data_IF_860558514340
#
_entry.id   IF_860558514340
#
_cell.length_a   1.000
_cell.length_b   1.000
_cell.length_c   1.000
_cell.angle_alpha   90.00
_cell.angle_beta   90.00
_cell.angle_gamma   90.00
#
_symmetry.space_group_name_H-M   'P 1'
#
loop_
_entity.id
_entity.type
_entity.pdbx_description
1 polymer ?
#
# COMPACT_ATOMS: atom_id res chain seq x y z
N UNK A 1 30.53 30.19 11.68
CA UNK A 1 29.15 30.06 10.70
C UNK A 1 28.53 28.83 11.01
N UNK A 2 27.45 28.64 11.63
CA UNK A 2 27.22 27.30 12.18
C UNK A 2 25.75 27.18 10.89
N UNK A 3 26.40 25.74 9.77
CA UNK A 3 25.49 25.18 9.08
C UNK A 3 24.31 24.42 9.61
N UNK A 4 23.31 24.63 9.63
CA UNK A 4 22.27 23.79 10.14
C UNK A 4 21.88 22.61 9.68
N UNK A 5 21.74 21.89 9.69
CA UNK A 5 21.38 20.65 9.42
C UNK A 5 20.33 20.69 8.63
N UNK A 6 20.32 19.47 7.27
CA UNK A 6 19.07 19.46 6.32
C UNK A 6 18.10 19.22 7.57
N UNK A 7 16.77 19.62 7.11
CA UNK A 7 15.50 19.06 7.74
C UNK A 7 15.31 17.37 7.21
N UNK A 8 14.67 16.88 7.74
CA UNK A 8 14.61 15.45 7.27
C UNK A 8 13.53 15.64 6.49
N UNK A 9 13.65 14.58 5.21
CA UNK A 9 12.42 14.51 4.28
C UNK A 9 11.31 14.63 5.05
N UNK A 10 10.04 15.45 4.62
CA UNK A 10 8.63 15.90 4.73
C UNK A 10 7.81 14.79 3.53
N UNK A 11 6.82 14.31 4.53
CA UNK A 11 5.63 13.80 3.51
C UNK A 11 5.32 15.11 2.30
N UNK A 12 4.97 14.88 1.45
CA UNK A 12 4.60 15.95 0.44
C UNK A 12 3.13 15.57 -0.15
N UNK A 13 2.38 14.62 0.28
CA UNK A 13 0.49 14.03 -0.25
C UNK A 13 -0.16 13.59 1.49
N UNK A 14 -0.71 14.11 1.87
CA UNK A 14 -1.89 13.94 2.39
C UNK A 14 -1.86 12.04 2.71
N UNK A 15 -1.62 11.36 1.26
CA UNK A 15 -1.51 9.36 1.48
C UNK A 15 -0.26 9.43 2.04
N UNK A 16 1.09 10.22 1.93
CA UNK A 16 2.20 9.97 2.63
C UNK A 16 2.41 10.05 3.81
N UNK A 17 1.36 11.09 4.57
CA UNK A 17 1.39 11.60 5.73
C UNK A 17 0.42 10.59 6.29
N UNK A 18 -0.14 9.81 5.81
CA UNK A 18 -1.13 8.82 6.58
C UNK A 18 -0.29 8.15 6.98
N UNK A 19 0.58 7.44 5.84
CA UNK A 19 1.25 6.13 5.59
C UNK A 19 2.64 6.63 6.62
N UNK A 20 3.55 7.64 6.75
CA UNK A 20 4.06 7.55 7.81
C UNK A 20 3.88 7.29 9.18
N UNK A 21 5.00 6.54 9.86
CA UNK A 21 4.27 5.94 11.19
C UNK A 21 3.79 4.41 11.12
N UNK A 22 2.77 4.20 11.89
CA UNK A 22 1.90 3.21 12.20
C UNK A 22 0.70 3.22 11.62
N UNK A 23 0.14 2.53 10.72
CA UNK A 23 -0.81 2.13 10.38
C UNK A 23 -1.45 0.57 10.54
N UNK A 24 -2.86 0.21 10.91
CA UNK A 24 -2.99 -1.12 10.76
C UNK A 24 -4.17 -1.36 9.93
N UNK A 25 -4.58 -2.45 9.57
CA UNK A 25 -5.78 -2.77 8.63
C UNK A 25 -6.34 -3.95 8.89
N UNK A 26 -7.43 -4.09 8.67
CA UNK A 26 -8.42 -5.19 9.03
C UNK A 26 -9.48 -5.37 8.14
N UNK A 27 -9.89 -6.76 7.41
CA UNK A 27 -11.03 -6.77 6.82
C UNK A 27 -11.05 -8.42 5.78
N UNK A 28 -11.49 -8.45 4.71
CA UNK A 28 -11.91 -9.76 4.24
C UNK A 28 -11.29 -9.96 2.68
N UNK A 29 -10.66 -10.99 3.18
CA UNK A 29 -10.36 -11.61 1.68
C UNK A 29 -10.99 -12.47 1.10
N UNK A 30 -11.70 -12.43 -0.39
CA UNK A 30 -12.57 -13.61 -0.90
C UNK A 30 -12.28 -14.03 -2.07
N UNK A 31 -11.73 -15.16 -1.81
CA UNK A 31 -11.35 -16.07 -3.17
C UNK A 31 -12.92 -16.53 -3.86
N UNK A 32 -12.78 -16.92 -4.73
CA UNK A 32 -13.53 -17.36 -5.90
C UNK A 32 -14.06 -18.93 -5.41
N UNK A 33 -15.05 -19.00 -5.91
CA UNK A 33 -15.93 -20.30 -5.13
C UNK A 33 -15.52 -20.67 -3.85
N UNK A 34 -14.95 -19.58 -2.81
CA UNK A 34 -14.56 -19.98 -1.52
C UNK A 34 -15.66 -19.10 -0.30
N UNK A 35 -15.59 -19.35 0.78
CA UNK A 35 -15.92 -18.56 1.75
C UNK A 35 -15.32 -17.19 2.18
N UNK A 36 -15.80 -16.32 2.64
CA UNK A 36 -14.46 -14.97 3.06
C UNK A 36 -13.87 -15.64 3.95
N UNK A 37 -12.70 -14.97 3.78
CA UNK A 37 -12.37 -15.30 5.11
C UNK A 37 -11.07 -13.84 6.02
N UNK A 38 -10.52 -13.76 6.76
CA UNK A 38 -9.86 -12.53 7.95
C UNK A 38 -8.59 -12.11 7.32
N UNK A 39 -8.33 -11.11 7.00
CA UNK A 39 -7.02 -10.68 6.86
C UNK A 39 -6.71 -9.07 7.75
N UNK A 40 -6.03 -9.42 7.97
CA UNK A 40 -5.25 -7.81 8.85
C UNK A 40 -3.82 -7.43 8.52
N UNK A 41 -3.33 -6.51 8.93
CA UNK A 41 -2.20 -5.59 8.55
C UNK A 41 -1.79 -5.13 9.19
N UNK A 42 0.03 -4.84 9.62
CA UNK A 42 0.22 -3.64 10.32
C UNK A 42 1.46 -3.38 9.21
N UNK A 43 1.68 -1.91 9.24
CA UNK A 43 2.87 -1.24 8.15
C UNK A 43 3.08 -0.25 9.31
N UNK A 44 4.57 0.14 8.55
CA UNK A 44 5.54 1.43 9.41
C UNK A 44 5.78 2.13 8.18
N UNK A 45 5.67 2.98 7.83
CA UNK A 45 6.40 3.89 6.70
C UNK A 45 7.13 5.36 7.39
N UNK A 46 7.89 5.42 6.12
CA UNK A 46 9.04 6.44 6.11
C UNK A 46 9.14 7.01 5.01
N UNK A 47 9.47 8.29 5.61
CA UNK A 47 9.88 8.60 3.58
C UNK A 47 11.93 8.63 3.73
N UNK A 48 12.01 8.11 3.04
CA UNK A 48 13.40 8.01 2.31
C UNK A 48 13.97 8.95 1.23
N UNK A 49 13.99 10.07 1.72
CA UNK A 49 14.44 11.05 0.68
C UNK A 49 13.12 11.58 0.05
N UNK A 50 13.35 12.76 -0.92
CA UNK A 50 12.05 13.64 -1.39
C UNK A 50 11.50 12.87 -2.64
N UNK A 51 10.24 12.75 -1.76
CA UNK A 51 8.95 11.76 -2.98
C UNK A 51 9.34 10.21 -2.81
N UNK A 52 9.98 9.60 -1.71
CA UNK A 52 10.05 8.40 -1.79
C UNK A 52 9.39 7.99 -0.20
N UNK A 53 8.72 7.18 -0.03
CA UNK A 53 7.67 6.72 0.58
C UNK A 53 8.12 4.98 0.69
N UNK A 54 8.59 4.08 1.91
CA UNK A 54 9.06 3.34 2.24
C UNK A 54 7.93 2.87 3.61
N UNK A 55 7.05 1.64 3.07
CA UNK A 55 6.82 0.82 4.01
C UNK A 55 7.14 -0.92 4.46
N UNK A 56 7.35 -0.88 5.63
CA UNK A 56 7.41 -2.27 6.14
C UNK A 56 5.84 -2.83 6.40
N UNK A 57 5.62 -3.45 5.76
CA UNK A 57 4.25 -4.34 6.03
C UNK A 57 4.47 -6.09 6.57
N UNK A 58 3.49 -6.34 7.79
CA UNK A 58 3.18 -7.46 8.21
C UNK A 58 1.81 -7.87 7.58
N UNK A 59 1.29 -8.84 7.28
CA UNK A 59 0.22 -9.45 6.59
C UNK A 59 -0.05 -10.66 7.12
N UNK A 60 -1.22 -10.40 8.38
CA UNK A 60 -2.14 -11.46 9.11
C UNK A 60 -3.44 -12.16 8.18
N UNK A 61 -2.99 -13.35 7.13
CA UNK A 61 -4.42 -13.67 6.04
C UNK A 61 -4.22 -15.11 7.37
N UNK A 62 -5.41 -15.11 7.84
CA UNK A 62 -6.76 -16.46 8.35
C UNK A 62 -5.95 -17.57 7.16
N UNK A 63 -5.27 -18.92 8.27
CA UNK A 63 -5.25 -19.79 7.66
C UNK A 63 -4.03 -20.13 6.87
N UNK A 64 -2.83 -18.82 7.06
CA UNK A 64 -1.74 -19.11 6.70
C UNK A 64 -0.59 -18.39 7.25
N UNK A 65 0.64 -18.75 7.40
CA UNK A 65 1.72 -17.85 7.94
C UNK A 65 1.84 -16.52 7.73
N UNK A 66 2.29 -15.31 8.86
CA UNK A 66 2.39 -14.15 8.75
C UNK A 66 3.43 -13.59 7.38
N UNK A 67 3.45 -12.87 6.92
CA UNK A 67 4.37 -12.98 5.60
C UNK A 67 4.66 -11.08 5.70
N UNK A 68 5.90 -10.96 5.47
CA UNK A 68 6.74 -9.96 5.20
C UNK A 68 6.73 -8.55 3.96
N UNK A 69 6.13 -7.96 3.30
CA UNK A 69 5.91 -7.25 2.27
C UNK A 69 7.12 -5.50 2.65
N UNK A 70 7.92 -5.23 2.02
CA UNK A 70 8.58 -3.95 1.64
C UNK A 70 7.83 -3.21 0.44
N UNK A 71 7.36 -2.13 0.45
CA UNK A 71 7.15 -1.57 -0.65
C UNK A 71 8.28 0.07 -0.68
N UNK A 72 8.41 0.25 -1.98
CA UNK A 72 9.19 1.67 -1.67
C UNK A 72 8.04 2.41 -2.98
N UNK A 73 7.41 3.46 -2.47
CA UNK A 73 6.78 4.14 -3.40
C UNK A 73 7.17 5.45 -4.06
N UNK A 74 7.48 5.76 -5.23
CA UNK A 74 8.11 7.05 -5.79
C UNK A 74 7.22 7.87 -6.88
N UNK A 75 6.90 9.11 -6.04
CA UNK A 75 6.33 10.01 -7.14
C UNK A 75 7.51 10.31 -8.35
N UNK A 76 6.82 10.21 -9.33
CA UNK A 76 7.50 10.11 -10.78
C UNK A 76 6.81 11.48 -11.66
N UNK A 77 6.70 12.96 -11.08
CA UNK A 77 6.02 13.50 -11.72
C UNK A 77 4.76 13.43 -11.70
N UNK A 78 3.90 14.59 -11.55
CA UNK A 78 2.49 14.95 -11.56
C UNK A 78 1.95 14.01 -11.00
N UNK A 79 0.90 13.23 -11.26
CA UNK A 79 0.29 12.44 -11.17
C UNK A 79 0.53 11.24 -11.28
N UNK A 80 1.42 10.68 -11.37
CA UNK A 80 2.50 9.38 -11.54
C UNK A 80 2.93 8.94 -10.66
N UNK A 81 3.37 7.71 -10.26
CA UNK A 81 4.12 7.15 -9.24
C UNK A 81 3.94 5.93 -9.45
N UNK A 82 5.67 5.51 -9.50
CA UNK A 82 6.72 4.02 -9.80
C UNK A 82 6.92 3.55 -8.15
N UNK A 83 7.36 2.13 -8.45
CA UNK A 83 8.37 1.67 -7.43
C UNK A 83 8.14 0.40 -7.33
N UNK A 84 8.22 -0.10 -6.06
CA UNK A 84 8.68 -1.93 -5.85
C UNK A 84 7.95 -2.21 -4.69
N UNK A 85 7.82 -3.44 -4.73
CA UNK A 85 7.73 -4.56 -3.70
C UNK A 85 7.81 -5.62 -3.53
N UNK A 86 8.29 -6.35 -2.49
CA UNK A 86 9.68 -7.35 -2.11
C UNK A 86 8.59 -8.41 -2.89
N UNK A 87 7.86 -8.52 -3.08
CA UNK A 87 6.52 -9.86 -3.43
C UNK A 87 6.08 -9.69 -4.51
N UNK A 88 6.39 -8.31 -5.44
CA UNK A 88 5.86 -8.06 -6.75
C UNK A 88 6.86 -8.67 -8.22
N UNK A 89 6.65 -9.15 -9.07
CA UNK A 89 7.93 -9.25 -10.15
C UNK A 89 7.47 -8.02 -10.99
N UNK A 90 8.45 -7.43 -10.88
CA UNK A 90 8.94 -5.92 -11.94
C UNK A 90 8.19 -4.65 -11.39
N UNK A 91 7.92 -3.86 -12.36
CA UNK A 91 7.76 -2.98 -10.85
C UNK A 91 6.29 -2.50 -10.69
N UNK A 92 6.14 -1.65 -9.90
CA UNK A 92 4.58 -1.13 -9.36
C UNK A 92 4.56 0.00 -10.51
N UNK A 93 3.70 0.44 -11.07
CA UNK A 93 2.96 1.55 -11.10
C UNK A 93 1.62 2.23 -10.74
N UNK A 94 1.45 3.61 -10.85
CA UNK A 94 0.32 3.63 -10.77
C UNK A 94 -0.18 5.41 -10.73
N UNK A 95 -1.09 5.99 -10.35
CA UNK A 95 -1.42 7.52 -10.41
C UNK A 95 -1.53 7.89 -8.65
N UNK A 96 -1.09 8.89 -8.19
CA UNK A 96 -2.20 9.40 -7.33
C UNK A 96 -3.21 10.64 -7.51
N UNK A 97 -4.37 10.76 -7.18
CA UNK A 97 -5.28 11.45 -7.85
C UNK A 97 -6.25 11.63 -7.02
N UNK A 98 -6.11 13.09 -6.38
CA UNK A 98 -6.87 13.41 -4.89
C UNK A 98 -6.52 12.69 -3.83
N UNK A 99 -7.44 12.08 -3.42
CA UNK A 99 -7.37 11.18 -2.38
C UNK A 99 -7.05 9.68 -2.52
N UNK A 100 -7.34 9.51 -3.95
CA UNK A 100 -7.25 7.62 -4.03
C UNK A 100 -5.72 7.16 -4.78
N UNK A 101 -4.63 6.80 -4.40
CA UNK A 101 -3.44 5.96 -4.68
C UNK A 101 -4.55 4.92 -5.85
N UNK A 102 -3.87 4.62 -7.23
CA UNK A 102 -4.22 4.13 -7.74
C UNK A 102 -3.01 2.81 -7.84
N UNK A 103 -2.92 1.88 -8.09
CA UNK A 103 -1.70 0.92 -7.86
C UNK A 103 -1.77 -0.55 -9.23
N UNK A 104 -1.35 -1.10 -9.89
CA UNK A 104 -0.87 -2.03 -10.78
C UNK A 104 0.21 -2.61 -10.67
N UNK A 105 0.07 -3.51 -10.30
CA UNK A 105 1.62 -4.51 -10.46
C UNK A 105 1.34 -6.22 -10.27
N UNK A 106 2.13 -6.79 -10.30
CA UNK A 106 2.11 -8.54 -10.93
C UNK A 106 2.75 -8.80 -9.68
N UNK A 107 2.12 -10.29 -9.08
CA UNK A 107 2.91 -10.94 -7.81
C UNK A 107 3.99 -12.26 -8.15
N UNK A 108 5.26 -11.60 -7.81
CA UNK A 108 5.96 -12.84 -8.27
C UNK A 108 5.51 -14.51 -8.77
N UNK A 109 4.38 -15.03 -7.81
CA UNK A 109 3.68 -15.70 -7.83
C UNK A 109 2.85 -16.01 -9.18
N UNK A 110 2.37 -14.82 -9.68
CA UNK A 110 1.53 -14.97 -10.82
C UNK A 110 0.54 -13.84 -11.80
N UNK A 111 -0.38 -14.16 -9.97
CA UNK A 111 -1.75 -13.21 -10.39
C UNK A 111 -1.10 -11.33 -10.11
N UNK A 112 -1.66 -10.61 -11.65
CA UNK A 112 -1.74 -9.33 -11.31
C UNK A 112 -2.55 -8.70 -10.01
N UNK A 113 -2.50 -7.67 -9.87
CA UNK A 113 -3.15 -6.99 -8.94
C UNK A 113 -3.36 -5.79 -9.16
N UNK A 114 -4.51 -5.12 -9.13
CA UNK A 114 -5.05 -3.83 -9.06
C UNK A 114 -5.59 -3.41 -7.66
N UNK A 115 -5.08 -1.65 -7.32
CA UNK A 115 -5.14 -1.75 -6.07
C UNK A 115 -5.66 -0.17 -6.21
N UNK A 116 -6.60 -0.01 -5.38
CA UNK A 116 -7.00 1.44 -4.89
C UNK A 116 -7.00 1.40 -2.93
N UNK A 117 -6.32 2.92 -2.79
CA UNK A 117 -6.40 3.47 -1.42
C UNK A 117 -6.71 4.58 -1.31
N UNK A 118 -8.44 4.75 -0.76
CA UNK A 118 -8.51 6.19 -0.61
C UNK A 118 -8.62 6.66 0.66
N UNK A 119 -7.71 7.65 0.80
CA UNK A 119 -7.53 8.37 2.64
C UNK A 119 -9.13 8.94 2.59
N UNK A 120 -9.89 8.24 3.72
CA UNK A 120 -11.46 9.06 4.01
C UNK A 120 -11.00 10.37 5.13
N UNK A 121 -12.13 11.03 4.75
CA UNK A 121 -11.89 12.77 5.45
C UNK A 121 -11.81 12.80 6.94
N UNK A 122 -10.28 13.53 7.23
CA UNK A 122 -10.29 13.40 8.72
C UNK A 122 -8.62 12.72 8.29
N UNK A 123 -8.34 12.07 7.50
CA UNK A 123 -6.79 12.10 7.52
C UNK A 123 -5.86 10.92 8.20
N UNK A 124 -7.16 9.98 9.10
CA UNK A 124 -6.43 8.95 10.26
C UNK A 124 -7.38 7.62 9.34
N UNK A 125 -7.83 7.69 8.60
CA UNK A 125 -8.41 6.50 8.17
C UNK A 125 -8.43 6.38 6.71
N UNK A 126 -7.87 4.84 5.60
CA UNK A 126 -8.33 5.11 4.52
C UNK A 126 -8.96 3.48 4.28
N UNK A 127 -9.69 3.83 3.22
CA UNK A 127 -9.89 2.09 2.29
C UNK A 127 -9.07 1.74 1.60
N UNK A 128 -9.19 -0.02 1.55
CA UNK A 128 -7.96 -0.21 0.40
C UNK A 128 -8.85 -1.55 0.13
N UNK A 129 -9.07 -1.67 -1.67
CA UNK A 129 -9.10 -2.77 -2.35
C UNK A 129 -8.48 -3.07 -3.31
N UNK A 130 -8.21 -4.81 -3.01
CA UNK A 130 -7.33 -5.20 -4.18
C UNK A 130 -8.15 -6.18 -4.95
N UNK A 131 -8.09 -6.32 -6.17
CA UNK A 131 -8.85 -7.13 -7.29
C UNK A 131 -7.42 -7.97 -7.92
N UNK A 132 -7.62 -9.25 -7.85
CA UNK A 132 -6.25 -10.45 -8.34
C UNK A 132 -7.16 -10.97 -9.25
N UNK A 133 -6.61 -10.57 -10.80
CA UNK A 133 -6.11 -11.45 -11.85
C UNK A 133 -5.68 -12.67 -12.18
N UNK A 134 -5.68 -13.78 -12.55
CA UNK A 134 -4.85 -14.66 -13.28
C UNK A 134 -5.87 -15.19 -14.59
N UNK A 135 -4.96 -15.00 -15.38
CA UNK A 135 -5.07 -15.41 -17.10
C UNK A 135 -6.34 -14.59 -17.45
N UNK A 136 -6.57 -13.36 -16.72
CA UNK A 136 -7.66 -12.29 -17.21
C UNK A 136 -9.06 -12.28 -16.13
N UNK A 137 -9.36 -13.15 -15.40
CA UNK A 137 -10.28 -14.06 -14.55
C UNK A 137 -10.04 -13.08 -13.46
N UNK A 138 -11.06 -12.39 -12.32
CA UNK A 138 -10.78 -12.36 -11.08
C UNK A 138 -11.31 -13.49 -10.30
N UNK A 139 -9.95 -13.62 -9.91
CA UNK A 139 -9.60 -15.03 -8.38
C UNK A 139 -9.98 -14.84 -7.43
N UNK A 140 -9.84 -13.30 -6.86
CA UNK A 140 -10.08 -12.74 -5.35
C UNK A 140 -9.89 -11.44 -5.14
N UNK A 141 -10.75 -10.74 -4.30
CA UNK A 141 -11.08 -9.62 -4.02
C UNK A 141 -10.51 -9.63 -2.29
N UNK A 142 -9.95 -8.50 -1.83
CA UNK A 142 -9.43 -7.87 -0.68
C UNK A 142 -9.83 -6.64 -0.37
N UNK A 143 -10.83 -6.76 0.79
CA UNK A 143 -10.91 -5.06 1.37
C UNK A 143 -10.65 -4.68 2.33
N UNK A 144 -10.04 -3.97 2.95
CA UNK A 144 -9.46 -3.52 3.98
C UNK A 144 -9.87 -2.07 4.43
N UNK A 145 -10.22 -1.72 5.90
CA UNK A 145 -10.32 -1.04 6.55
C UNK A 145 -8.81 -0.35 7.20
N UNK A 146 -7.90 0.70 6.87
CA UNK A 146 -6.63 1.02 7.71
C UNK A 146 -6.94 2.41 8.38
N UNK A 147 -6.37 2.14 9.60
CA UNK A 147 -6.68 3.09 10.45
C UNK A 147 -5.11 3.72 11.03
N UNK A 148 -4.88 4.90 11.14
CA UNK A 148 -2.92 5.13 11.74
C UNK A 148 -3.71 5.16 13.50
N UNK A 149 -2.55 4.52 13.73
CA UNK A 149 -2.41 4.34 15.19
C UNK A 149 -1.74 5.13 15.61
N UNK A 150 -0.88 5.80 15.52
CA UNK A 150 0.00 7.03 15.83
C UNK A 150 -0.40 8.82 15.68
#
# INVERSE_FOLDING_TARGET
>A
MLLAAAPAPQPGSALERFFVGTTEGSGTVQMALSKPHAVRDRSRGRMDGPGALVIDQTVFEAGKPARKRVWRLVRAGGAAVSGTISDAKGPVKGTLSGNTLHLKYRLAEGPSVEQWITLQPGGRAARNKMVFHRFGIRVATVETAIRKVD
#
